data_IF_144138899170
#
_entry.id   IF_144138899170
#
_cell.length_a   1.000
_cell.length_b   1.000
_cell.length_c   1.000
_cell.angle_alpha   90.00
_cell.angle_beta   90.00
_cell.angle_gamma   90.00
#
_symmetry.space_group_name_H-M   'P 1'
#
loop_
_entity.id
_entity.type
_entity.pdbx_description
1 polymer ?
#
# COMPACT_ATOMS: atom_id res chain seq x y z
N UNK A 1 12.00 0.80 -10.35
CA UNK A 1 10.30 1.49 -9.89
C UNK A 1 9.65 2.76 -10.76
N UNK A 2 10.29 4.23 -11.22
CA UNK A 2 10.43 5.17 -11.09
C UNK A 2 10.26 5.06 -13.18
N UNK A 3 10.99 4.16 -13.49
CA UNK A 3 11.10 3.83 -14.70
C UNK A 3 10.07 2.93 -15.29
N UNK A 4 9.46 2.12 -14.43
CA UNK A 4 8.58 1.14 -15.02
C UNK A 4 7.12 1.55 -15.00
N UNK A 5 6.66 2.84 -14.24
CA UNK A 5 5.77 3.76 -13.51
C UNK A 5 5.73 5.46 -14.67
N UNK A 6 6.99 5.35 -15.25
CA UNK A 6 6.72 6.62 -16.16
C UNK A 6 7.32 6.08 -17.90
N UNK A 7 6.21 6.44 -18.19
CA UNK A 7 6.96 5.78 -20.06
C UNK A 7 7.45 6.68 -20.64
N UNK A 8 7.80 8.55 -20.23
CA UNK A 8 8.51 9.35 -20.82
C UNK A 8 10.17 9.59 -20.36
N UNK A 9 9.78 8.47 -19.05
CA UNK A 9 11.41 8.64 -17.95
C UNK A 9 12.57 8.09 -18.84
N UNK A 10 13.62 8.53 -18.72
CA UNK A 10 14.80 7.99 -19.79
C UNK A 10 15.00 6.80 -18.71
N UNK A 11 15.57 5.61 -19.20
CA UNK A 11 16.21 4.29 -18.79
C UNK A 11 17.60 4.93 -17.73
N UNK A 12 18.01 4.82 -16.74
CA UNK A 12 18.87 4.98 -16.03
C UNK A 12 20.13 3.30 -16.27
N UNK A 13 20.93 3.53 -15.63
CA UNK A 13 22.12 2.53 -15.41
C UNK A 13 21.33 1.99 -13.78
N UNK A 14 20.81 1.13 -13.40
CA UNK A 14 20.14 0.43 -12.19
C UNK A 14 21.43 0.18 -11.29
N UNK A 15 22.14 -0.12 -11.45
CA UNK A 15 23.79 -0.81 -11.06
C UNK A 15 24.88 0.16 -10.93
N UNK A 16 24.16 1.55 -11.19
CA UNK A 16 25.67 2.48 -11.53
C UNK A 16 26.56 2.27 -10.31
N UNK A 17 25.71 2.69 -9.32
CA UNK A 17 26.19 2.83 -7.67
C UNK A 17 27.04 1.33 -6.90
N UNK A 18 26.23 0.33 -7.69
CA UNK A 18 27.12 -1.31 -7.11
C UNK A 18 28.46 -1.25 -7.39
N UNK A 19 29.16 -1.64 -6.31
CA UNK A 19 30.54 -1.36 -5.79
C UNK A 19 31.22 -2.64 -6.40
N UNK A 20 30.35 -4.00 -7.07
CA UNK A 20 30.72 -4.91 -8.04
C UNK A 20 31.11 -4.66 -9.34
N UNK A 21 32.23 -4.56 -9.83
CA UNK A 21 32.13 -4.66 -11.61
C UNK A 21 31.11 -5.91 -11.90
N UNK A 22 29.94 -5.62 -12.56
CA UNK A 22 28.93 -6.50 -12.50
C UNK A 22 29.22 -6.94 -14.23
N UNK A 23 29.66 -8.76 -13.99
CA UNK A 23 30.36 -8.98 -16.05
C UNK A 23 29.36 -8.66 -16.65
N UNK A 24 27.83 -9.21 -15.99
CA UNK A 24 26.72 -8.91 -16.97
C UNK A 24 25.96 -8.35 -15.69
N UNK A 25 25.59 -6.63 -16.43
CA UNK A 25 24.23 -6.13 -16.15
C UNK A 25 23.15 -7.06 -15.91
N UNK A 26 22.59 -8.06 -14.83
CA UNK A 26 21.27 -8.70 -14.87
C UNK A 26 20.79 -8.86 -15.68
N UNK A 27 21.61 -9.56 -17.09
CA UNK A 27 21.19 -10.12 -18.27
C UNK A 27 20.34 -9.70 -18.70
N UNK A 28 19.87 -8.26 -18.64
CA UNK A 28 19.13 -7.46 -19.41
C UNK A 28 17.54 -7.56 -18.18
N UNK A 29 17.57 -8.23 -17.27
CA UNK A 29 16.20 -8.29 -16.51
C UNK A 29 15.34 -7.51 -16.09
N UNK A 30 15.91 -6.21 -14.84
CA UNK A 30 15.45 -5.18 -14.67
C UNK A 30 15.08 -4.20 -16.20
N UNK A 31 15.54 -4.22 -17.11
CA UNK A 31 15.14 -3.60 -18.61
C UNK A 31 14.09 -4.33 -18.64
N UNK A 32 14.03 -5.63 -19.23
CA UNK A 32 12.79 -6.15 -19.44
C UNK A 32 11.71 -6.13 -18.47
N UNK A 33 11.70 -5.76 -17.20
CA UNK A 33 10.83 -5.49 -16.41
C UNK A 33 9.93 -4.17 -16.71
N UNK A 34 10.87 -3.27 -16.74
CA UNK A 34 10.63 -1.80 -16.94
C UNK A 34 9.94 -1.73 -18.71
N UNK A 35 10.63 -2.33 -19.38
CA UNK A 35 9.79 -2.42 -20.94
C UNK A 35 8.51 -2.93 -20.75
N UNK A 36 8.33 -4.36 -19.99
CA UNK A 36 7.14 -4.87 -20.46
C UNK A 36 5.96 -3.96 -19.21
N UNK A 37 6.02 -3.07 -18.29
CA UNK A 37 5.29 -2.41 -17.36
C UNK A 37 5.16 -1.51 -18.53
N UNK A 38 5.98 -0.57 -19.45
CA UNK A 38 6.00 0.51 -19.93
C UNK A 38 4.92 0.18 -21.49
N UNK A 39 4.59 -1.00 -21.71
CA UNK A 39 3.91 -1.35 -22.90
C UNK A 39 2.96 -1.21 -22.50
N UNK A 40 2.73 -2.20 -21.24
CA UNK A 40 1.13 -2.48 -21.02
C UNK A 40 0.50 -0.86 -20.47
N UNK A 41 1.40 0.05 -19.97
CA UNK A 41 1.16 1.45 -19.32
C UNK A 41 0.24 1.92 -20.64
N UNK A 42 1.51 2.58 -22.09
CA UNK A 42 0.97 2.80 -23.52
C UNK A 42 -0.82 2.32 -23.52
N UNK A 43 -0.96 0.81 -22.85
CA UNK A 43 -2.12 0.36 -23.98
C UNK A 43 -3.24 1.00 -22.73
N UNK A 44 -3.41 1.26 -21.64
CA UNK A 44 -3.87 1.49 -21.02
C UNK A 44 -4.88 3.00 -21.07
N UNK A 45 -6.17 2.85 -21.55
CA UNK A 45 -6.93 4.04 -21.63
C UNK A 45 -6.82 5.13 -21.07
N UNK A 46 -6.77 5.11 -19.50
CA UNK A 46 -6.63 6.74 -18.93
C UNK A 46 -4.99 6.95 -18.13
N UNK A 47 -4.23 5.62 -18.46
CA UNK A 47 -3.09 6.51 -17.89
C UNK A 47 -2.69 7.38 -17.36
N UNK A 48 -3.05 8.38 -18.73
CA UNK A 48 -2.40 9.61 -18.16
C UNK A 48 -3.27 10.35 -17.18
N UNK A 49 -4.38 10.23 -17.14
CA UNK A 49 -5.06 10.50 -15.50
C UNK A 49 -4.85 10.13 -14.27
N UNK A 50 -4.01 8.61 -14.51
CA UNK A 50 -3.46 8.54 -13.09
C UNK A 50 -2.19 8.68 -12.99
N UNK A 51 -1.42 9.03 -13.66
CA UNK A 51 0.08 8.94 -14.28
C UNK A 51 0.84 9.52 -12.87
N UNK A 52 -0.14 10.74 -12.54
CA UNK A 52 0.60 12.18 -11.14
C UNK A 52 0.68 11.10 -9.88
N UNK A 53 -0.95 10.68 -9.93
CA UNK A 53 -0.83 9.88 -8.46
C UNK A 53 0.03 8.84 -8.92
N UNK A 54 0.08 7.82 -9.69
CA UNK A 54 1.02 6.49 -9.43
C UNK A 54 2.08 7.04 -9.34
N UNK A 55 3.10 7.70 -10.36
CA UNK A 55 4.08 8.56 -9.99
C UNK A 55 4.85 8.76 -8.65
N UNK A 56 3.78 9.43 -7.86
CA UNK A 56 3.90 10.14 -6.65
C UNK A 56 3.95 8.96 -5.90
N UNK A 57 3.40 7.69 -5.30
CA UNK A 57 3.15 6.94 -4.81
C UNK A 57 4.22 5.80 -4.77
N UNK A 58 4.55 5.92 -6.26
CA UNK A 58 5.97 4.86 -6.42
C UNK A 58 7.53 5.87 -5.77
N UNK A 59 7.07 7.37 -6.01
CA UNK A 59 8.67 8.31 -5.31
C UNK A 59 8.35 7.81 -4.01
N UNK A 60 7.42 7.70 -3.22
CA UNK A 60 7.27 7.32 -1.61
C UNK A 60 7.28 6.23 -1.63
N UNK A 61 7.12 5.21 -2.26
CA UNK A 61 7.41 3.69 -2.07
C UNK A 61 9.29 3.91 -2.27
N UNK A 62 9.89 4.13 -3.04
CA UNK A 62 11.36 3.98 -3.72
C UNK A 62 12.11 5.22 -2.84
N UNK A 63 11.76 5.68 -2.44
CA UNK A 63 12.06 6.91 -1.28
C UNK A 63 12.39 5.87 0.44
N UNK A 64 11.43 5.89 0.84
CA UNK A 64 11.33 4.80 2.15
C UNK A 64 11.69 3.41 1.60
N UNK A 65 12.17 2.89 0.98
CA UNK A 65 12.67 1.40 0.79
C UNK A 65 14.15 1.79 0.55
N UNK A 66 14.50 3.36 -0.09
CA UNK A 66 16.22 3.09 0.01
C UNK A 66 16.52 3.65 1.52
N UNK A 67 15.65 4.40 2.25
CA UNK A 67 15.62 4.66 3.76
C UNK A 67 15.76 3.73 4.73
N UNK A 68 14.85 2.72 4.71
CA UNK A 68 14.49 1.97 5.33
C UNK A 68 15.84 0.22 5.28
N UNK A 69 16.28 0.47 4.01
CA UNK A 69 17.72 -0.23 4.01
C UNK A 69 19.18 -0.05 4.70
N UNK A 70 18.89 1.71 4.81
CA UNK A 70 20.50 1.91 5.12
C UNK A 70 20.63 1.23 6.43
N UNK A 71 21.64 1.37 6.79
CA UNK A 71 22.96 1.09 8.34
C UNK A 71 21.98 1.00 9.21
N UNK A 72 21.70 0.36 10.66
CA UNK A 72 20.36 0.04 11.59
C UNK A 72 20.88 2.08 12.40
N UNK A 73 22.21 2.04 12.53
CA UNK A 73 22.50 3.26 12.79
C UNK A 73 21.83 4.31 12.58
N UNK A 74 21.77 4.54 11.22
CA UNK A 74 21.25 5.57 10.25
C UNK A 74 20.04 5.75 9.85
N UNK A 75 19.50 4.79 9.71
CA UNK A 75 18.12 4.91 8.87
C UNK A 75 17.13 5.49 9.93
N UNK A 76 16.78 5.45 11.02
CA UNK A 76 15.73 6.11 11.71
C UNK A 76 15.68 7.36 11.52
N UNK A 77 16.75 8.13 11.67
CA UNK A 77 17.14 8.99 11.75
C UNK A 77 16.83 10.24 10.46
N UNK A 78 17.71 9.27 9.30
CA UNK A 78 16.95 9.70 7.90
C UNK A 78 16.02 9.37 7.41
N UNK A 79 14.98 8.57 7.76
CA UNK A 79 13.42 8.18 8.07
C UNK A 79 13.04 9.40 8.51
N UNK A 80 12.96 9.66 10.09
CA UNK A 80 12.47 10.83 10.53
C UNK A 80 12.91 12.17 9.91
N UNK A 81 13.77 12.60 9.60
CA UNK A 81 14.20 13.44 8.55
C UNK A 81 13.22 13.63 7.41
N UNK A 82 13.24 12.69 6.82
CA UNK A 82 12.27 12.42 5.66
C UNK A 82 10.96 12.62 5.73
N UNK A 83 10.72 11.91 7.28
CA UNK A 83 8.91 12.63 7.39
C UNK A 83 8.72 13.89 7.56
N UNK A 84 9.66 14.76 8.21
CA UNK A 84 9.77 16.10 8.62
C UNK A 84 9.61 16.73 7.29
N UNK A 85 10.54 16.02 6.18
CA UNK A 85 10.94 17.22 4.74
C UNK A 85 8.94 16.83 4.12
N UNK A 86 8.85 15.65 4.08
CA UNK A 86 7.59 15.05 3.30
C UNK A 86 6.47 15.82 3.58
N UNK A 87 6.13 16.05 5.26
CA UNK A 87 4.92 16.99 5.94
C UNK A 87 5.40 17.87 6.45
N UNK A 88 5.96 18.51 6.06
CA UNK A 88 6.48 19.99 6.43
C UNK A 88 5.86 20.64 5.07
N UNK A 89 4.94 21.22 5.10
CA UNK A 89 4.07 22.26 4.17
C UNK A 89 2.69 21.22 3.46
N UNK A 90 2.64 20.14 4.32
CA UNK A 90 1.54 19.43 3.56
C UNK A 90 1.12 18.57 5.00
N UNK A 91 -0.82 18.10 4.70
CA UNK A 91 -1.44 18.09 3.87
C UNK A 91 -1.48 17.80 2.65
N UNK A 92 -0.17 16.50 2.83
CA UNK A 92 0.17 15.87 1.34
C UNK A 92 0.31 16.29 -0.03
N UNK A 93 1.41 16.86 0.06
CA UNK A 93 1.15 18.13 -1.03
C UNK A 93 1.31 17.58 -2.50
N UNK A 94 -0.09 17.46 -3.06
CA UNK A 94 -0.27 16.87 -4.10
C UNK A 94 -1.59 16.13 -4.36
N UNK A 95 -2.18 15.70 -3.20
CA UNK A 95 -3.62 14.89 -2.82
C UNK A 95 -4.43 16.00 -2.33
N UNK A 96 -4.19 17.19 -1.61
CA UNK A 96 -4.94 18.19 -1.36
C UNK A 96 -4.79 17.72 0.56
N UNK A 97 -4.83 19.24 1.24
CA UNK A 97 -5.17 19.09 2.76
C UNK A 97 -5.96 17.77 3.52
N UNK A 98 -4.72 17.29 4.39
CA UNK A 98 -5.06 16.10 4.95
C UNK A 98 -5.34 16.59 6.51
N UNK A 99 -6.45 17.07 6.97
CA UNK A 99 -7.34 17.51 7.95
C UNK A 99 -7.28 16.02 8.92
N UNK A 100 -7.25 16.35 9.95
CA UNK A 100 -7.31 14.68 10.90
C UNK A 100 -6.28 13.47 10.82
N UNK A 101 -5.48 13.29 10.30
CA UNK A 101 -4.32 12.39 10.49
C UNK A 101 -2.96 13.30 10.75
N UNK A 102 -2.62 13.22 12.35
CA UNK A 102 -1.62 13.66 12.97
C UNK A 102 -0.90 12.12 13.04
N UNK A 103 -0.05 12.14 11.74
CA UNK A 103 0.78 10.97 11.35
C UNK A 103 2.18 10.50 12.39
N UNK A 104 1.95 9.97 12.84
CA UNK A 104 3.88 9.52 13.04
C UNK A 104 4.59 9.26 12.21
N UNK A 105 5.90 9.04 12.30
CA UNK A 105 6.97 8.79 11.13
C UNK A 105 6.47 7.62 10.93
N UNK A 106 6.69 6.37 11.60
CA UNK A 106 6.64 5.13 11.72
C UNK A 106 5.29 4.97 10.49
N UNK A 107 4.44 5.46 11.13
CA UNK A 107 3.07 5.19 10.40
C UNK A 107 3.01 5.55 8.88
N UNK A 108 3.56 7.24 8.54
CA UNK A 108 3.69 7.44 7.29
C UNK A 108 5.05 6.69 6.65
N UNK A 109 6.22 5.94 7.38
CA UNK A 109 6.44 5.03 6.98
C UNK A 109 5.98 3.36 5.91
N UNK A 110 5.10 3.14 6.70
CA UNK A 110 4.02 2.20 6.83
C UNK A 110 2.72 2.50 5.56
N UNK A 111 2.64 3.77 5.24
CA UNK A 111 1.87 4.17 4.47
C UNK A 111 2.88 4.17 2.90
N UNK A 112 3.88 5.07 3.15
CA UNK A 112 4.66 4.41 1.59
C UNK A 112 5.22 3.22 1.44
N UNK A 113 4.99 2.20 2.26
CA UNK A 113 5.63 0.53 1.67
C UNK A 113 4.97 0.07 1.51
N UNK A 114 3.43 0.38 1.04
CA UNK A 114 2.26 -0.03 0.01
C UNK A 114 2.41 -0.15 -1.20
N UNK A 115 2.16 -0.56 -2.10
CA UNK A 115 1.99 -0.58 -3.36
C UNK A 115 0.17 -0.66 -3.76
N UNK A 116 -0.29 -1.06 -3.02
CA UNK A 116 -2.08 -1.04 -3.50
C UNK A 116 -2.51 -0.22 -4.08
N UNK A 117 -1.81 1.08 -3.81
CA UNK A 117 -2.94 2.68 -4.46
C UNK A 117 -2.53 2.15 -5.62
N UNK A 118 -1.10 2.27 -6.11
CA UNK A 118 -0.46 2.00 -7.07
C UNK A 118 -1.01 0.95 -8.08
N UNK A 119 -1.35 -0.42 -7.69
CA UNK A 119 -1.95 -0.63 -8.39
C UNK A 119 -3.88 -0.92 -8.69
N UNK A 120 -4.15 0.00 -7.74
CA UNK A 120 -5.69 0.31 -7.81
C UNK A 120 -5.97 1.30 -9.01
N UNK A 121 -4.58 2.32 -8.85
CA UNK A 121 -4.73 3.23 -10.06
C UNK A 121 -4.84 3.05 -11.23
N UNK A 122 -3.71 1.76 -11.49
CA UNK A 122 -3.85 1.12 -12.45
C UNK A 122 -4.62 0.37 -13.19
N UNK A 123 -5.28 -0.67 -12.33
CA UNK A 123 -6.82 -1.42 -12.88
C UNK A 123 -7.85 -0.40 -12.57
N UNK A 124 -7.73 0.97 -12.26
CA UNK A 124 -8.47 2.00 -12.75
C UNK A 124 -8.78 2.63 -14.27
N UNK A 125 -7.36 2.72 -14.35
CA UNK A 125 -7.30 2.85 -16.04
C UNK A 125 -7.22 2.14 -16.60
N UNK A 126 -7.03 1.05 -16.46
CA UNK A 126 -7.87 -0.09 -17.85
C UNK A 126 -9.21 0.11 -18.32
N UNK A 127 -9.66 1.09 -17.49
CA UNK A 127 -11.63 1.24 -17.62
C UNK A 127 -11.53 1.35 -19.60
N UNK A 128 -12.74 0.99 -20.53
CA UNK A 128 -12.84 1.20 -21.54
C UNK A 128 -13.34 2.94 -21.25
N UNK A 129 -12.84 3.71 -22.11
CA UNK A 129 -13.29 5.17 -22.23
C UNK A 129 -14.76 5.26 -22.60
N UNK A 130 -14.99 4.68 -24.03
CA UNK A 130 -16.74 4.35 -24.51
C UNK A 130 -17.46 3.84 -23.38
N UNK A 131 -17.41 3.38 -21.98
CA UNK A 131 -18.40 2.83 -21.57
C UNK A 131 -18.53 1.64 -21.47
N UNK A 132 -18.31 0.54 -23.08
CA UNK A 132 -18.62 -0.69 -23.03
C UNK A 132 -17.10 -1.39 -21.88
N UNK A 133 -18.39 -1.22 -20.96
CA UNK A 133 -17.46 -2.24 -19.98
C UNK A 133 -18.27 -3.56 -19.56
N UNK A 134 -17.73 -4.61 -20.72
CA UNK A 134 -18.77 -5.74 -19.96
C UNK A 134 -19.12 -6.53 -18.72
N UNK A 135 -19.55 -5.25 -18.05
CA UNK A 135 -19.88 -5.72 -16.59
C UNK A 135 -21.12 -7.02 -17.03
N UNK A 136 -21.20 -7.44 -15.56
CA UNK A 136 -22.14 -8.70 -15.44
C UNK A 136 -23.67 -8.11 -15.11
N UNK A 137 -25.11 -8.33 -16.13
CA UNK A 137 -25.83 -7.38 -16.30
C UNK A 137 -26.64 -7.07 -15.39
N UNK A 138 -26.43 -5.63 -15.22
CA UNK A 138 -27.03 -4.62 -14.35
C UNK A 138 -26.61 -3.97 -13.02
N UNK A 139 -25.29 -3.92 -13.57
CA UNK A 139 -23.96 -2.89 -13.25
C UNK A 139 -23.63 -1.76 -14.62
N UNK A 140 -23.95 -1.16 -14.82
CA UNK A 140 -23.18 0.01 -15.82
C UNK A 140 -22.94 0.98 -15.55
N UNK A 141 -21.42 1.11 -15.92
CA UNK A 141 -20.19 2.44 -15.82
C UNK A 141 -20.73 2.72 -16.87
N UNK A 142 -21.42 3.99 -16.32
CA UNK A 142 -21.73 5.21 -17.00
C UNK A 142 -20.57 5.26 -18.18
N UNK A 143 -20.26 5.51 -19.68
CA UNK A 143 -19.40 5.17 -20.37
C UNK A 143 -18.24 6.81 -20.11
N UNK A 144 -17.43 7.25 -18.88
CA UNK A 144 -16.69 7.99 -18.64
C UNK A 144 -15.56 7.58 -18.19
N UNK A 145 -14.65 8.68 -19.72
CA UNK A 145 -13.21 8.77 -19.18
C UNK A 145 -12.48 8.54 -17.45
N UNK A 146 -11.68 7.56 -16.62
CA UNK A 146 -11.51 7.90 -15.20
C UNK A 146 -10.47 9.24 -15.30
N UNK A 147 -11.06 10.74 -14.71
CA UNK A 147 -10.36 11.73 -14.58
C UNK A 147 -9.60 11.85 -13.55
N UNK A 148 -8.71 12.65 -13.68
CA UNK A 148 -7.38 12.90 -12.85
C UNK A 148 -7.93 13.19 -11.45
N UNK A 149 -9.30 13.78 -11.84
CA UNK A 149 -9.68 14.14 -10.33
C UNK A 149 -10.27 12.96 -9.39
N UNK A 150 -11.23 11.90 -10.21
CA UNK A 150 -10.78 10.24 -9.36
C UNK A 150 -9.76 10.06 -9.30
N UNK A 151 -9.03 10.02 -10.00
CA UNK A 151 -7.65 9.63 -9.89
C UNK A 151 -6.76 10.08 -8.23
N UNK A 152 -6.84 11.29 -8.13
CA UNK A 152 -6.46 11.83 -7.02
C UNK A 152 -7.62 11.62 -5.82
N UNK A 153 -8.67 11.51 -5.92
CA UNK A 153 -9.78 10.81 -4.99
C UNK A 153 -9.16 9.49 -4.35
N UNK A 154 -9.43 8.35 -5.56
CA UNK A 154 -8.73 7.40 -4.84
C UNK A 154 -7.27 6.72 -4.45
N UNK A 155 -6.11 7.93 -5.19
CA UNK A 155 -5.02 8.24 -4.23
C UNK A 155 -4.84 8.71 -2.75
N UNK A 156 -5.99 9.69 -2.46
CA UNK A 156 -6.41 10.14 -1.24
C UNK A 156 -7.37 8.64 -0.17
N UNK A 157 -7.61 8.07 -0.84
CA UNK A 157 -8.39 6.70 -0.03
C UNK A 157 -7.30 5.96 0.28
N UNK A 158 -6.62 5.76 -0.50
CA UNK A 158 -5.18 4.75 -0.72
C UNK A 158 -4.34 5.37 0.10
N UNK A 159 -3.96 6.08 0.30
CA UNK A 159 -2.99 6.83 0.77
C UNK A 159 -3.48 7.85 1.45
N UNK A 160 -2.73 8.04 3.05
CA UNK A 160 -1.77 6.86 3.79
C UNK A 160 -2.86 5.77 4.80
N UNK A 161 -4.06 5.95 4.22
CA UNK A 161 -4.95 4.59 5.14
C UNK A 161 -5.21 3.62 5.09
N UNK A 162 -5.15 3.36 3.56
CA UNK A 162 -5.41 1.75 3.43
C UNK A 162 -4.00 0.88 3.25
N UNK A 163 -3.10 2.23 2.47
CA UNK A 163 -1.45 1.54 2.29
C UNK A 163 -1.33 1.75 3.58
N UNK A 164 -1.19 2.48 4.99
CA UNK A 164 -0.63 2.41 6.48
C UNK A 164 -1.37 0.94 6.84
N UNK A 165 -2.66 1.00 7.25
CA UNK A 165 -3.30 -0.53 6.92
C UNK A 165 -2.86 -1.83 6.85
N UNK A 166 -2.16 -1.72 5.44
CA UNK A 166 -1.90 -2.81 4.50
C UNK A 166 -0.55 -2.69 5.41
N UNK A 167 0.65 -2.18 5.56
CA UNK A 167 2.21 -2.79 5.78
C UNK A 167 2.23 -2.85 7.76
N UNK A 168 0.79 -2.30 8.05
CA UNK A 168 0.89 -2.17 9.43
C UNK A 168 0.47 -3.70 10.32
N UNK A 169 -0.01 -4.32 9.48
CA UNK A 169 -0.84 -5.71 9.38
C UNK A 169 0.39 -6.26 8.83
N UNK A 170 1.23 -6.41 7.92
CA UNK A 170 2.27 -7.24 7.24
C UNK A 170 3.33 -7.15 8.47
N UNK A 171 3.40 -6.42 8.86
CA UNK A 171 4.73 -5.76 10.29
C UNK A 171 4.10 -6.63 11.57
N UNK A 172 2.34 -6.71 11.62
CA UNK A 172 2.16 -6.80 13.13
C UNK A 172 2.60 -8.64 13.05
N UNK A 173 2.26 -8.91 11.81
CA UNK A 173 2.60 -10.25 12.29
C UNK A 173 3.88 -11.35 11.85
N UNK A 174 5.19 -9.90 11.14
CA UNK A 174 6.40 -10.28 11.39
C UNK A 174 7.28 -9.92 12.22
N UNK A 175 6.72 -9.32 13.37
CA UNK A 175 7.57 -9.09 14.79
C UNK A 175 8.70 -9.97 14.94
N UNK A 176 8.81 -11.04 15.11
CA UNK A 176 9.55 -12.08 15.32
C UNK A 176 10.50 -12.52 14.73
N UNK A 177 10.29 -12.52 13.03
CA UNK A 177 10.92 -12.26 12.03
C UNK A 177 12.06 -11.45 11.73
N UNK A 178 11.20 -10.41 11.73
CA UNK A 178 11.75 -9.21 11.83
C UNK A 178 12.98 -8.94 12.63
N UNK A 179 12.59 -9.26 13.77
CA UNK A 179 13.42 -8.55 15.10
C UNK A 179 14.59 -9.96 15.22
N UNK A 180 14.70 -11.11 14.18
CA UNK A 180 15.36 -12.25 14.08
C UNK A 180 16.61 -11.76 12.32
N UNK A 181 16.09 -11.23 12.19
CA UNK A 181 16.72 -10.69 10.70
C UNK A 181 17.49 -8.95 10.66
N UNK A 182 16.70 -8.60 12.07
CA UNK A 182 16.97 -7.02 12.14
C UNK A 182 16.63 -6.26 11.32
N UNK A 183 15.54 -6.64 10.46
CA UNK A 183 15.01 -5.60 9.89
C UNK A 183 13.72 -4.52 10.44
N UNK A 184 14.08 -3.53 9.77
CA UNK A 184 12.49 -2.65 10.45
C UNK A 184 11.31 -2.80 10.40
N UNK A 185 10.81 -2.88 11.49
CA UNK A 185 9.81 -3.26 11.82
C UNK A 185 9.06 -1.95 12.40
N UNK A 186 8.12 -1.47 12.19
CA UNK A 186 7.44 0.05 12.82
C UNK A 186 6.14 -0.45 13.47
N UNK A 187 5.34 -1.99 13.87
CA UNK A 187 4.71 -1.97 15.03
C UNK A 187 5.56 -1.68 16.40
N UNK A 188 6.54 -2.02 16.55
CA UNK A 188 7.61 -1.77 17.91
C UNK A 188 7.35 -0.67 18.52
N UNK A 189 7.67 0.82 17.48
CA UNK A 189 7.68 2.11 17.69
C UNK A 189 6.43 2.73 18.18
N UNK A 190 4.97 2.11 18.47
CA UNK A 190 3.94 2.41 19.23
C UNK A 190 4.01 1.86 20.61
N UNK A 191 4.06 2.89 21.90
CA UNK A 191 4.06 2.33 23.23
C UNK A 191 3.28 1.57 23.48
N UNK A 192 4.11 0.30 24.41
CA UNK A 192 3.41 -0.94 24.18
C UNK A 192 1.86 -0.91 25.01
N UNK A 193 1.16 -1.99 24.76
CA UNK A 193 -0.34 -1.69 25.36
C UNK A 193 -1.63 -1.30 24.73
N UNK A 194 -1.98 -0.52 24.75
CA UNK A 194 -3.32 -0.25 24.28
C UNK A 194 -3.80 0.43 23.00
N UNK A 195 -2.00 1.48 22.99
CA UNK A 195 -2.10 2.38 21.91
C UNK A 195 -1.25 1.76 20.59
N UNK A 196 -1.07 0.37 20.82
CA UNK A 196 -0.42 -0.27 19.70
C UNK A 196 -2.20 -0.41 18.55
N UNK A 197 -3.07 -1.24 19.02
CA UNK A 197 -4.30 -1.62 18.99
C UNK A 197 -4.88 -0.60 18.17
N UNK A 198 -5.24 0.48 19.30
CA UNK A 198 -5.45 2.08 19.00
C UNK A 198 -5.07 2.49 17.49
N UNK A 199 -3.63 2.42 17.23
CA UNK A 199 -3.29 2.57 16.14
C UNK A 199 -4.07 2.06 15.32
N UNK A 200 -3.40 0.90 15.09
CA UNK A 200 -3.89 -0.85 14.04
C UNK A 200 -5.26 -0.11 13.60
N UNK A 201 -6.21 -0.21 15.06
CA UNK A 201 -8.00 0.42 14.96
C UNK A 201 -8.55 1.81 14.08
N UNK A 202 -7.24 2.76 14.80
CA UNK A 202 -7.70 3.99 13.53
C UNK A 202 -7.63 4.39 12.32
N UNK A 203 -6.43 2.94 11.86
CA UNK A 203 -6.26 2.88 10.17
C UNK A 203 -7.53 2.02 9.76
N UNK A 204 -8.08 1.09 10.44
CA UNK A 204 -9.26 0.73 9.96
C UNK A 204 -10.55 1.38 9.80
N UNK A 205 -10.57 2.40 10.50
CA UNK A 205 -11.61 3.29 10.55
C UNK A 205 -11.73 4.09 9.87
N UNK A 206 -10.30 4.82 9.74
CA UNK A 206 -10.13 6.15 8.66
C UNK A 206 -9.90 5.34 7.09
N UNK A 207 -9.87 4.05 7.07
CA UNK A 207 -10.16 3.40 5.56
C UNK A 207 -11.03 3.52 5.36
N UNK A 208 -11.91 2.80 6.03
CA UNK A 208 -13.84 2.50 5.51
C UNK A 208 -14.36 3.84 5.84
N UNK A 209 -14.03 4.97 6.49
CA UNK A 209 -14.38 6.37 6.14
C UNK A 209 -14.38 7.19 4.91
N UNK A 210 -13.01 7.09 4.97
CA UNK A 210 -12.79 7.54 3.76
C UNK A 210 -12.67 6.90 1.92
N UNK A 211 -13.45 5.37 2.23
CA UNK A 211 -13.75 4.79 1.24
C UNK A 211 -15.33 5.38 0.94
N UNK A 212 -15.95 5.33 1.70
CA UNK A 212 -16.90 5.98 1.82
C UNK A 212 -17.89 7.28 1.59
N UNK A 213 -16.54 8.02 2.11
CA UNK A 213 -16.91 9.52 1.89
C UNK A 213 -16.30 10.22 0.40
N UNK A 214 -15.18 9.29 0.25
CA UNK A 214 -14.73 9.86 -1.16
C UNK A 214 -15.17 9.49 -2.62
N UNK A 215 -15.57 8.12 -2.10
CA UNK A 215 -15.58 7.55 -4.10
C UNK A 215 -16.91 6.68 -3.84
N UNK A 216 -17.44 6.53 -4.84
CA UNK A 216 -18.69 6.48 -5.61
C UNK A 216 -19.23 5.14 -5.44
N UNK A 217 -18.20 4.49 -5.69
CA UNK A 217 -18.30 2.59 -5.18
C UNK A 217 -17.29 1.82 -4.59
N UNK A 218 -18.06 2.48 -3.10
CA UNK A 218 -17.00 1.86 -2.02
C UNK A 218 -17.03 0.64 -1.67
N UNK A 219 -17.60 0.01 -2.33
CA UNK A 219 -18.02 -1.77 -1.67
C UNK A 219 -16.86 -2.42 -1.56
N UNK A 220 -16.18 -2.35 -2.85
CA UNK A 220 -14.94 -3.05 -3.09
C UNK A 220 -14.14 -3.08 -2.85
N UNK A 221 -13.75 -1.11 -2.33
CA UNK A 221 -12.08 -0.58 -1.16
C UNK A 221 -12.75 -1.32 -0.05
N UNK A 222 -13.77 -1.42 0.36
CA UNK A 222 -14.31 -2.08 1.95
C UNK A 222 -13.86 -3.28 1.81
N UNK A 223 -13.90 -4.38 0.72
CA UNK A 223 -13.83 -5.47 0.74
C UNK A 223 -12.12 -5.51 0.60
N UNK A 224 -11.13 -4.83 -0.35
CA UNK A 224 -9.87 -4.62 0.40
C UNK A 224 -9.73 -4.74 2.01
N UNK A 225 -10.13 -3.97 2.25
CA UNK A 225 -9.73 -3.01 3.67
C UNK A 225 -10.09 -3.88 4.93
N UNK A 226 -10.89 -5.23 4.27
CA UNK A 226 -11.85 -6.09 5.61
C UNK A 226 -10.66 -7.40 5.25
N UNK A 227 -10.51 -7.52 3.79
CA UNK A 227 -10.16 -8.72 3.30
C UNK A 227 -8.49 -8.92 3.86
N UNK A 228 -7.70 -7.52 3.92
CA UNK A 228 -6.52 -7.63 4.25
C UNK A 228 -6.39 -7.76 5.66
N UNK A 229 -7.58 -7.34 6.30
CA UNK A 229 -7.60 -7.89 7.75
C UNK A 229 -7.90 -9.43 8.40
N UNK A 230 -8.24 -9.56 7.48
CA UNK A 230 -9.09 -11.26 7.57
C UNK A 230 -7.35 -11.99 6.94
N UNK A 231 -6.74 -11.71 5.86
CA UNK A 231 -6.00 -12.75 5.43
C UNK A 231 -4.42 -12.31 6.47
N UNK A 232 -4.57 -11.68 6.58
CA UNK A 232 -2.95 -11.03 8.00
C UNK A 232 -3.38 -12.07 9.12
N UNK A 233 -4.45 -11.51 9.79
CA UNK A 233 -5.17 -11.76 11.17
C UNK A 233 -5.38 -13.71 11.20
N UNK A 234 -4.91 -13.95 9.81
CA UNK A 234 -5.69 -15.60 9.70
C UNK A 234 -3.98 -16.21 9.76
N UNK A 235 -3.22 -15.71 9.54
CA UNK A 235 -1.86 -16.09 9.61
C UNK A 235 -1.55 -17.04 11.01
N UNK A 236 -0.59 -18.26 10.66
CA UNK A 236 -0.26 -19.01 11.93
C UNK A 236 0.59 -17.98 13.37
N UNK A 237 1.38 -17.63 12.09
CA UNK A 237 2.22 -16.56 13.27
C UNK A 237 1.19 -15.69 14.64
N UNK A 238 0.43 -15.36 14.22
CA UNK A 238 -0.72 -14.82 15.45
C UNK A 238 -1.17 -15.46 16.36
N UNK A 239 -1.09 -16.52 16.01
CA UNK A 239 -1.17 -17.75 17.57
C UNK A 239 -0.22 -18.02 17.89
N UNK A 240 1.02 -18.40 16.90
CA UNK A 240 2.53 -18.78 17.79
C UNK A 240 3.27 -17.26 18.77
N UNK A 241 2.64 -16.46 18.17
CA UNK A 241 3.37 -14.94 18.85
C UNK A 241 2.55 -14.56 20.25
N UNK A 242 1.63 -15.17 20.47
CA UNK A 242 0.59 -14.90 21.58
C UNK A 242 -0.92 -13.65 21.07
N UNK A 243 -0.64 -13.32 19.84
CA UNK A 243 -1.55 -12.37 19.40
C UNK A 243 -2.99 -12.32 19.12
N UNK A 244 -3.32 -13.46 19.55
CA UNK A 244 -4.69 -14.25 19.05
C UNK A 244 -6.16 -13.30 19.97
N UNK A 245 -6.21 -12.75 21.64
CA UNK A 245 -6.20 -11.81 21.63
C UNK A 245 -6.70 -10.82 21.15
N UNK A 246 -5.66 -9.65 20.83
CA UNK A 246 -5.79 -8.57 20.19
C UNK A 246 -5.95 -8.87 18.44
N UNK A 247 -5.80 -9.98 18.12
CA UNK A 247 -6.34 -10.30 16.75
C UNK A 247 -7.85 -10.13 16.72
N UNK A 248 -8.58 -11.34 17.60
CA UNK A 248 -9.87 -11.07 17.63
C UNK A 248 -10.66 -9.53 17.86
N UNK A 249 -10.13 -8.76 18.62
CA UNK A 249 -10.64 -7.59 18.72
C UNK A 249 -10.87 -6.80 17.32
N UNK A 250 -9.45 -7.01 16.82
CA UNK A 250 -9.27 -5.94 15.62
C UNK A 250 -10.55 -6.49 14.82
N UNK A 251 -10.69 -7.81 14.46
CA UNK A 251 -11.61 -8.19 13.64
C UNK A 251 -12.71 -7.66 13.96
N UNK A 252 -13.34 -8.50 14.96
CA UNK A 252 -14.60 -8.29 15.31
C UNK A 252 -14.94 -6.74 15.11
N UNK A 253 -14.06 -5.53 15.04
CA UNK A 253 -14.54 -4.37 15.22
C UNK A 253 -14.39 -4.32 13.73
N UNK A 254 -13.49 -4.83 12.51
CA UNK A 254 -14.11 -4.74 11.13
C UNK A 254 -15.42 -5.41 10.58
N UNK A 255 -16.14 -6.08 11.73
CA UNK A 255 -17.60 -6.42 11.53
C UNK A 255 -17.58 -8.03 11.00
N UNK A 256 -18.87 -8.28 11.50
CA UNK A 256 -18.96 -9.72 10.95
C UNK A 256 -18.22 -10.61 9.54
N UNK A 257 -18.28 -9.62 8.41
CA UNK A 257 -17.83 -10.10 7.12
C UNK A 257 -16.32 -10.13 6.92
N UNK A 258 -15.57 -10.01 7.83
CA UNK A 258 -14.41 -10.00 8.35
C UNK A 258 -13.76 -10.89 9.08
N UNK A 259 -14.61 -10.98 10.60
CA UNK A 259 -14.47 -12.55 11.23
C UNK A 259 -15.17 -14.10 10.32
N UNK A 260 -15.86 -13.67 9.22
CA UNK A 260 -16.42 -15.14 8.72
C UNK A 260 -15.08 -15.03 7.55
N UNK A 261 -14.56 -14.36 7.01
CA UNK A 261 -13.05 -14.37 6.18
C UNK A 261 -12.13 -14.63 6.67
N UNK A 262 -11.85 -14.27 7.95
CA UNK A 262 -10.69 -14.62 8.65
C UNK A 262 -10.66 -15.99 9.32
N UNK A 263 -11.84 -16.85 9.43
CA UNK A 263 -11.84 -18.07 9.78
C UNK A 263 -11.73 -18.85 8.74
N UNK A 264 -12.37 -18.50 7.57
CA UNK A 264 -12.20 -19.04 5.93
C UNK A 264 -10.98 -18.98 5.71
N UNK A 265 -10.13 -18.08 5.75
CA UNK A 265 -8.51 -17.96 5.26
C UNK A 265 -7.38 -19.00 6.32
N UNK A 266 -8.46 -18.84 7.88
CA UNK A 266 -7.66 -19.73 8.86
C UNK A 266 -7.67 -21.45 8.28
N UNK A 267 -9.14 -21.56 7.66
CA UNK A 267 -9.42 -23.02 7.33
C UNK A 267 -8.50 -23.58 6.42
N UNK A 268 -8.41 -22.60 5.15
CA UNK A 268 -7.97 -22.79 3.93
C UNK A 268 -6.27 -22.90 3.96
N UNK A 269 -5.84 -22.38 4.77
CA UNK A 269 -3.94 -22.40 5.65
C UNK A 269 -3.62 -23.61 5.80
N UNK A 270 -4.89 -24.03 7.27
CA UNK A 270 -4.62 -25.85 7.42
C UNK A 270 -4.79 -26.29 6.65
N UNK A 271 -5.84 -26.21 5.73
CA UNK A 271 -6.01 -27.84 4.55
C UNK A 271 -4.95 -27.47 3.68
N UNK A 272 -4.26 -26.37 3.06
CA UNK A 272 -3.40 -26.63 2.12
C UNK A 272 -1.90 -26.25 2.41
N UNK A 273 -1.84 -25.90 4.10
CA UNK A 273 -0.52 -26.36 4.42
C UNK A 273 0.54 -25.11 4.80
N UNK A 274 -0.12 -24.05 4.46
CA UNK A 274 -0.04 -22.69 4.14
C UNK A 274 0.52 -22.04 6.04
#
# INVERSE_FOLDING_TARGET
MLCAVDPSRRVSDYYELYPVEHPQKDGGYLDSLVQASRAVLLELDNYEAVRPAVVRLATLYSEMQSLKHLLPHARESFMHGWFLQRSKGTCVAGFGGFEGCNLKWWEYGAAAGSTLGIFTLLSYSSRPRDGQERLPKGRSHPGKTFSESEARALGRVYFPAISARHILLDYYIDQEEDKTSGDLNFVPYYSLGPERLNGLRRFLDLSLARADAELQEPWFHRAVVKGLLAMYLSDPKVKDQGLLADTLRLTAAAGFPAESLRKTCGFIRAVLGF
#
